data_IF_580125512424
#
_entry.id   IF_580125512424
#
_cell.length_a   1.000
_cell.length_b   1.000
_cell.length_c   1.000
_cell.angle_alpha   90.00
_cell.angle_beta   90.00
_cell.angle_gamma   90.00
#
_symmetry.space_group_name_H-M   'P 1'
#
loop_
_entity.id
_entity.type
_entity.pdbx_description
1 polymer ?
#
# COMPACT_ATOMS: atom_id res chain seq x y z
N UNK A 1 -9.04 6.52 10.65
CA UNK A 1 -9.52 8.03 9.73
C UNK A 1 -11.13 8.10 9.91
N UNK A 2 -11.34 9.72 10.43
CA UNK A 2 -12.70 9.52 10.89
C UNK A 2 -13.47 10.20 10.41
N UNK A 3 -13.14 10.69 8.51
CA UNK A 3 -13.60 11.59 7.72
C UNK A 3 -14.48 11.19 6.57
N UNK A 4 -14.46 9.48 6.41
CA UNK A 4 -14.56 9.30 4.94
C UNK A 4 -15.82 8.73 5.03
N UNK A 5 -16.91 8.75 5.69
CA UNK A 5 -18.39 7.91 6.00
C UNK A 5 -19.33 8.40 4.94
N UNK A 6 -18.92 9.78 4.14
CA UNK A 6 -20.00 10.26 2.56
C UNK A 6 -18.88 10.48 2.12
N UNK A 7 -19.71 10.71 0.56
CA UNK A 7 -19.03 11.53 -0.55
C UNK A 7 -18.95 12.99 -0.02
N UNK A 8 -19.58 13.47 0.07
CA UNK A 8 -20.05 14.82 0.71
C UNK A 8 -18.96 15.42 1.42
N UNK A 9 -18.76 14.97 2.66
CA UNK A 9 -17.68 14.86 3.50
C UNK A 9 -16.32 14.87 3.20
N UNK A 10 -16.03 14.09 2.09
CA UNK A 10 -14.74 13.80 1.23
C UNK A 10 -14.47 14.82 0.63
N UNK A 11 -15.31 15.31 -0.23
CA UNK A 11 -15.21 16.96 -1.21
C UNK A 11 -15.33 17.92 -0.37
N UNK A 12 -16.12 18.18 1.02
CA UNK A 12 -15.63 19.03 2.11
C UNK A 12 -14.11 18.91 2.48
N UNK A 13 -13.92 17.68 2.36
CA UNK A 13 -12.44 17.69 2.99
C UNK A 13 -11.38 18.22 2.20
N UNK A 14 -11.41 17.23 1.09
CA UNK A 14 -10.42 17.79 0.03
C UNK A 14 -10.21 19.08 -0.13
N UNK A 15 -11.39 19.74 -0.25
CA UNK A 15 -12.12 21.62 -0.34
C UNK A 15 -10.94 22.04 0.67
N UNK A 16 -11.24 22.19 1.60
CA UNK A 16 -10.46 22.93 2.85
C UNK A 16 -8.98 22.12 3.04
N UNK A 17 -8.74 21.43 2.63
CA UNK A 17 -7.49 20.96 2.13
C UNK A 17 -6.44 21.80 1.24
N UNK A 18 -7.13 22.40 -0.07
CA UNK A 18 -7.27 23.03 -0.94
C UNK A 18 -7.01 24.59 -0.53
N UNK A 19 -8.20 24.91 0.38
CA UNK A 19 -7.95 26.08 0.84
C UNK A 19 -7.07 26.86 1.95
N UNK A 20 -6.53 25.58 2.55
CA UNK A 20 -5.23 25.37 3.76
C UNK A 20 -4.35 25.38 2.90
N UNK A 21 -3.83 24.93 2.08
CA UNK A 21 -2.59 25.08 0.53
C UNK A 21 -2.37 26.27 -0.09
N UNK A 22 -3.35 26.77 0.03
CA UNK A 22 -3.49 28.41 -0.75
C UNK A 22 -2.60 29.41 0.11
N UNK A 23 -2.06 29.19 0.99
CA UNK A 23 -1.72 30.32 1.73
C UNK A 23 -0.43 29.32 1.79
N UNK A 24 0.68 31.16 1.29
CA UNK A 24 1.89 30.09 1.06
C UNK A 24 3.05 30.38 2.66
N UNK A 25 2.51 29.79 3.73
CA UNK A 25 2.98 30.32 5.38
C UNK A 25 2.85 28.52 5.29
N UNK A 26 1.79 27.51 4.24
CA UNK A 26 1.47 26.46 4.80
C UNK A 26 2.26 25.78 3.94
N UNK A 27 2.37 24.56 4.09
CA UNK A 27 3.06 23.33 3.38
C UNK A 27 2.62 22.12 3.98
N UNK A 28 2.31 21.67 2.87
CA UNK A 28 1.58 20.05 2.80
C UNK A 28 2.65 19.15 2.13
N UNK A 29 2.69 18.36 3.46
CA UNK A 29 3.77 17.56 3.53
C UNK A 29 3.15 15.82 3.69
N UNK A 30 4.14 14.93 3.12
CA UNK A 30 4.18 13.26 3.00
C UNK A 30 4.95 12.86 3.55
N UNK A 31 4.69 11.55 4.46
CA UNK A 31 5.54 10.74 4.74
C UNK A 31 6.72 9.59 3.39
N UNK A 32 5.15 8.93 2.42
CA UNK A 32 5.49 8.22 2.02
C UNK A 32 5.14 8.98 0.45
N UNK A 33 5.47 8.06 -0.31
CA UNK A 33 5.10 8.05 -1.91
C UNK A 33 3.63 8.00 -2.42
N UNK A 34 3.32 7.20 -1.38
CA UNK A 34 1.95 6.62 -1.87
C UNK A 34 0.95 7.54 -1.46
N UNK A 35 1.13 8.58 -0.08
CA UNK A 35 0.39 9.22 0.17
C UNK A 35 0.25 10.74 -0.05
N UNK A 36 1.47 11.15 -1.07
CA UNK A 36 2.37 12.32 -1.90
C UNK A 36 0.84 11.76 -2.92
N UNK A 37 1.13 11.14 -3.50
CA UNK A 37 0.14 10.72 -4.82
C UNK A 37 -1.22 11.02 -4.60
N UNK A 38 -1.57 9.89 -3.49
CA UNK A 38 -3.10 10.13 -2.73
C UNK A 38 -3.45 11.23 -2.75
N UNK A 39 -2.58 12.29 -2.14
CA UNK A 39 -3.47 13.83 -1.94
C UNK A 39 -2.96 14.50 -3.47
N UNK A 40 -2.64 14.49 -4.01
CA UNK A 40 -2.26 14.74 -5.91
C UNK A 40 -3.41 14.18 -6.47
N UNK A 41 -3.30 13.08 -6.46
CA UNK A 41 -4.70 12.70 -7.27
C UNK A 41 -6.26 13.12 -6.79
N UNK A 42 -6.75 13.52 -5.05
CA UNK A 42 -7.77 13.87 -5.22
C UNK A 42 -7.99 15.37 -4.75
N UNK A 43 -7.06 15.90 -5.18
CA UNK A 43 -6.82 17.29 -4.11
C UNK A 43 -5.77 18.13 -5.35
N UNK A 44 -5.05 17.91 -6.28
CA UNK A 44 -4.32 18.43 -7.26
C UNK A 44 -2.90 18.95 -6.72
N UNK A 45 -2.55 19.00 -5.12
CA UNK A 45 -1.37 19.33 -4.29
C UNK A 45 -0.68 18.76 -4.63
N UNK A 46 0.88 19.23 -4.73
CA UNK A 46 1.92 18.36 -4.84
C UNK A 46 2.53 18.67 -3.32
N UNK A 47 2.30 17.39 -2.64
CA UNK A 47 2.99 17.90 -1.45
C UNK A 47 4.61 17.67 -1.47
N UNK A 48 5.35 17.93 -0.34
CA UNK A 48 6.92 17.84 -0.32
C UNK A 48 6.84 16.07 0.46
N UNK A 49 7.67 15.66 -0.38
CA UNK A 49 7.67 14.35 0.32
C UNK A 49 8.79 14.59 1.89
N UNK A 50 8.53 14.01 2.98
CA UNK A 50 9.10 14.09 3.88
C UNK A 50 9.70 13.08 4.21
N UNK A 51 10.63 12.02 3.52
CA UNK A 51 10.40 10.42 4.20
C UNK A 51 10.77 10.17 5.62
N UNK A 52 10.21 9.72 6.08
CA UNK A 52 10.43 8.99 7.71
C UNK A 52 11.54 8.40 7.83
N UNK A 53 12.39 9.56 8.13
CA UNK A 53 14.00 9.60 8.69
C UNK A 53 14.08 8.26 9.40
N UNK A 54 13.80 7.11 9.81
CA UNK A 54 14.10 6.19 10.66
C UNK A 54 15.61 5.83 10.61
N UNK A 55 16.44 6.57 9.92
CA UNK A 55 18.26 6.84 9.77
C UNK A 55 19.36 6.10 10.97
N UNK A 56 17.80 6.15 12.27
CA UNK A 56 18.59 5.97 13.60
C UNK A 56 18.96 4.72 14.11
N UNK A 57 18.15 4.05 13.13
CA UNK A 57 18.48 2.46 13.00
C UNK A 57 19.19 1.59 12.65
N UNK A 58 20.15 2.43 11.75
CA UNK A 58 20.98 2.00 10.93
C UNK A 58 20.68 0.83 9.68
N UNK A 59 19.77 0.49 9.48
CA UNK A 59 18.46 -1.16 8.88
C UNK A 59 18.38 -0.33 7.70
N UNK A 60 19.04 -1.07 6.26
CA UNK A 60 18.55 -1.46 4.91
C UNK A 60 17.65 -2.15 4.67
N UNK A 61 16.80 -2.00 4.06
CA UNK A 61 16.02 -2.98 3.16
C UNK A 61 16.77 -4.18 2.19
N UNK A 62 16.96 -5.43 2.66
CA UNK A 62 18.07 -6.35 1.90
C UNK A 62 17.03 -7.56 1.66
N UNK A 63 16.32 -7.32 0.76
CA UNK A 63 15.63 -8.71 0.39
C UNK A 63 16.11 -9.46 -0.04
N UNK A 64 15.40 -10.95 0.03
CA UNK A 64 16.53 -12.04 -0.56
C UNK A 64 15.56 -12.47 -1.76
N UNK A 65 16.29 -11.58 -2.67
CA UNK A 65 15.24 -11.82 -4.15
C UNK A 65 14.72 -13.74 -4.93
N UNK A 66 15.12 -14.50 -4.29
CA UNK A 66 14.90 -16.05 -4.33
C UNK A 66 13.57 -16.07 -4.30
N UNK A 67 12.93 -15.39 -3.22
CA UNK A 67 11.58 -15.78 -1.80
C UNK A 67 10.82 -14.88 -2.84
N UNK A 68 9.85 -15.58 -2.73
CA UNK A 68 8.01 -15.53 -3.71
C UNK A 68 7.86 -13.72 -2.84
N UNK A 69 7.20 -13.30 -3.82
CA UNK A 69 6.44 -12.01 -3.11
C UNK A 69 5.52 -12.47 -2.77
N UNK A 70 5.23 -11.85 -1.42
CA UNK A 70 3.96 -12.62 -0.50
C UNK A 70 2.68 -11.42 -1.16
N UNK A 71 1.40 -12.34 -1.06
CA UNK A 71 0.05 -11.92 -1.19
C UNK A 71 -0.44 -12.14 0.33
N UNK A 72 -0.86 -11.23 0.98
CA UNK A 72 -1.60 -10.83 1.95
C UNK A 72 -2.87 -11.47 2.19
N UNK A 73 -3.23 -11.86 3.64
CA UNK A 73 -4.52 -12.24 3.61
C UNK A 73 -5.90 -11.78 2.86
N UNK A 74 -6.43 -12.52 2.47
CA UNK A 74 -7.82 -12.43 1.31
C UNK A 74 -8.87 -13.28 2.14
N UNK A 75 -9.91 -12.63 2.46
CA UNK A 75 -11.08 -13.31 3.15
C UNK A 75 -12.21 -14.02 2.62
N UNK A 76 -12.10 -13.45 1.15
CA UNK A 76 -12.68 -14.21 0.23
C UNK A 76 -12.10 -14.90 -0.54
N UNK A 77 -12.59 -16.15 -0.19
CA UNK A 77 -11.80 -17.41 -1.03
C UNK A 77 -12.30 -17.59 -2.63
N UNK A 78 -13.59 -17.01 -3.19
CA UNK A 78 -13.95 -17.24 -4.59
C UNK A 78 -13.03 -16.35 -5.20
N UNK A 79 -12.94 -14.65 -4.84
CA UNK A 79 -12.03 -13.96 -5.03
C UNK A 79 -10.71 -14.20 -4.85
N UNK A 80 -10.15 -14.59 -3.95
CA UNK A 80 -8.93 -15.21 -3.46
C UNK A 80 -8.37 -16.54 -4.96
N UNK A 81 -9.33 -17.59 -5.26
CA UNK A 81 -9.19 -17.93 -6.39
C UNK A 81 -9.04 -17.41 -7.96
N UNK A 82 -9.78 -16.30 -7.58
CA UNK A 82 -10.36 -15.47 -9.45
C UNK A 82 -8.87 -15.06 -9.42
N UNK A 83 -8.34 -14.36 -8.24
CA UNK A 83 -7.11 -13.57 -8.58
C UNK A 83 -5.84 -14.18 -8.41
N UNK A 84 -5.75 -15.08 -8.03
CA UNK A 84 -4.40 -15.83 -8.12
C UNK A 84 -4.52 -16.75 -9.45
N UNK A 85 -5.53 -17.39 -9.80
CA UNK A 85 -5.38 -17.71 -11.34
C UNK A 85 -5.31 -16.65 -12.50
N UNK A 86 -5.73 -15.21 -11.94
CA UNK A 86 -5.28 -13.80 -13.14
C UNK A 86 -4.12 -13.57 -13.28
N UNK A 87 -3.32 -13.16 -11.49
CA UNK A 87 -1.96 -13.37 -11.52
C UNK A 87 -1.14 -14.33 -12.26
N UNK A 88 -1.36 -15.70 -11.90
CA UNK A 88 -0.73 -16.03 -12.60
C UNK A 88 -0.93 -16.65 -13.89
N UNK A 89 -1.53 -15.95 -14.56
CA UNK A 89 -1.79 -15.96 -15.77
C UNK A 89 -0.90 -15.02 -16.42
N UNK A 90 -1.21 -13.63 -15.49
CA UNK A 90 -0.40 -12.48 -16.06
C UNK A 90 1.17 -12.44 -15.72
N UNK A 91 1.58 -13.36 -14.79
CA UNK A 91 3.04 -13.40 -14.78
C UNK A 91 4.12 -14.52 -15.73
N UNK A 92 3.19 -15.54 -16.69
CA UNK A 92 3.47 -16.22 -17.69
C UNK A 92 3.57 -15.58 -18.70
N UNK A 93 2.59 -14.90 -18.82
CA UNK A 93 2.76 -13.75 -20.00
C UNK A 93 3.36 -13.03 -20.26
N UNK A 94 4.13 -12.33 -19.07
CA UNK A 94 5.17 -11.34 -18.47
C UNK A 94 6.55 -11.81 -18.77
N UNK A 95 6.51 -13.27 -18.85
CA UNK A 95 8.41 -14.09 -19.30
C UNK A 95 9.27 -13.57 -17.94
N UNK A 96 8.10 -13.37 -16.61
CA UNK A 96 8.97 -12.98 -15.15
C UNK A 96 9.23 -14.06 -14.64
N UNK A 97 10.63 -14.38 -13.75
CA UNK A 97 11.06 -15.18 -12.79
C UNK A 97 10.45 -14.95 -11.65
N UNK A 98 9.23 -13.99 -11.42
CA UNK A 98 8.61 -13.66 -9.94
C UNK A 98 7.54 -15.05 -9.57
N UNK A 99 7.83 -15.00 -8.40
CA UNK A 99 7.43 -16.85 -8.02
C UNK A 99 6.20 -15.39 -6.46
N UNK A 100 5.02 -16.02 -6.58
CA UNK A 100 4.08 -15.25 -5.35
C UNK A 100 3.55 -16.26 -4.45
N UNK A 101 3.28 -16.34 -3.18
CA UNK A 101 2.65 -16.83 -2.25
C UNK A 101 1.92 -16.49 -1.69
N UNK A 102 1.18 -16.77 -0.86
CA UNK A 102 0.26 -16.55 0.81
C UNK A 102 1.37 -16.69 1.75
N UNK A 103 1.21 -15.48 2.50
CA UNK A 103 1.62 -15.03 3.56
C UNK A 103 1.61 -16.47 4.29
N UNK A 104 0.05 -16.58 4.78
CA UNK A 104 -0.22 -17.70 5.91
C UNK A 104 0.21 -19.32 4.93
N UNK A 105 0.44 -19.43 3.67
CA UNK A 105 1.17 -20.91 2.99
C UNK A 105 2.16 -21.61 3.13
N UNK A 106 2.72 -19.62 3.64
CA UNK A 106 4.54 -20.04 3.59
C UNK A 106 5.16 -19.91 5.54
N UNK A 107 3.89 -19.04 6.09
CA UNK A 107 4.21 -19.10 7.55
C UNK A 107 2.97 -20.10 8.17
N UNK A 108 3.03 -21.24 8.64
CA UNK A 108 1.25 -21.81 8.87
C UNK A 108 1.07 -21.23 9.98
N UNK A 109 2.29 -21.07 11.35
CA UNK A 109 1.72 -20.75 12.32
C UNK A 109 2.22 -19.50 13.02
N UNK A 110 3.59 -18.97 12.93
CA UNK A 110 4.17 -18.16 13.28
C UNK A 110 5.43 -17.67 12.20
N UNK A 111 5.61 -15.47 12.29
CA UNK A 111 6.11 -15.46 11.43
C UNK A 111 7.14 -14.62 12.35
N UNK A 112 7.98 -13.76 12.46
CA UNK A 112 8.43 -12.68 12.47
C UNK A 112 8.69 -11.36 11.84
N UNK A 113 8.82 -10.07 12.11
CA UNK A 113 8.92 -9.18 11.37
C UNK A 113 9.98 -9.37 9.82
N UNK A 114 11.20 -10.17 10.43
CA UNK A 114 12.42 -10.15 9.60
C UNK A 114 11.47 -11.09 8.29
N UNK A 115 11.37 -12.35 8.58
CA UNK A 115 10.60 -13.15 8.19
C UNK A 115 10.25 -12.65 6.66
N UNK A 116 9.24 -11.70 7.22
CA UNK A 116 8.50 -10.90 6.10
C UNK A 116 9.14 -9.72 5.45
N UNK A 117 10.19 -8.98 5.89
CA UNK A 117 11.19 -8.18 5.46
C UNK A 117 12.03 -8.65 4.41
N UNK A 118 12.38 -10.13 4.84
CA UNK A 118 13.52 -10.91 3.48
C UNK A 118 13.09 -11.32 2.65
N UNK A 119 11.39 -11.29 2.33
CA UNK A 119 10.77 -11.29 0.67
C UNK A 119 10.37 -9.79 0.02
N UNK A 120 11.03 -9.79 -1.59
CA UNK A 120 10.74 -8.60 -2.15
C UNK A 120 9.78 -7.79 -2.20
N UNK A 121 8.80 -8.40 -1.60
CA UNK A 121 7.74 -7.19 -1.91
C UNK A 121 6.52 -7.78 -1.28
N UNK A 122 5.53 -7.15 -0.93
CA UNK A 122 3.59 -7.57 -0.43
C UNK A 122 3.08 -7.12 -1.30
N UNK A 123 2.01 -8.19 -1.67
CA UNK A 123 0.57 -7.84 -2.95
C UNK A 123 -0.29 -7.63 -1.53
N UNK A 124 -0.64 -6.29 -1.33
CA UNK A 124 -1.44 -6.34 -0.41
C UNK A 124 -3.15 -5.92 -1.36
N UNK A 125 -4.59 -6.56 -1.00
CA UNK A 125 -5.35 -6.29 -1.73
C UNK A 125 -6.51 -6.33 -0.30
N UNK A 126 -6.64 -4.51 -0.29
CA UNK A 126 -7.55 -4.27 1.08
C UNK A 126 -8.95 -4.93 0.88
N UNK A 127 -9.49 -5.76 1.58
CA UNK A 127 -10.87 -6.14 2.03
C UNK A 127 -11.81 -5.40 2.11
N UNK A 128 -12.10 -3.75 2.02
CA UNK A 128 -12.71 -3.63 2.08
C UNK A 128 -12.42 -1.89 0.45
N UNK A 129 -12.47 -1.78 0.02
CA UNK A 129 -13.04 -0.52 -1.11
C UNK A 129 -13.94 0.24 -1.08
N UNK A 130 -15.17 -0.68 0.42
CA UNK A 130 -16.23 0.27 0.78
C UNK A 130 -16.10 1.11 2.32
N UNK A 131 -16.94 2.14 1.94
CA UNK A 131 -16.70 3.47 3.09
C UNK A 131 -16.84 2.30 4.49
N UNK A 132 -15.48 2.81 5.59
CA UNK A 132 -15.55 2.41 6.94
C UNK A 132 -16.71 2.96 7.58
N UNK A 133 -17.80 2.16 8.20
CA UNK A 133 -18.83 2.38 9.28
C UNK A 133 -18.51 3.75 10.08
#
# INVERSE_FOLDING_TARGET
EMGRFSKEEWIKWNKNLQLIALNPRNIVAANNLYDAEYIRYFTGIKPIIIPSLCDYTNVSYAPIIKKPFLIATMYVDKFRFQFMRNLKSSLKHSNTSITVGYLRDIYKERYEYFDIASHPGVIYIPYQVSLMS
#
